data_IF_554774324081
#
_entry.id   IF_554774324081
#
_cell.length_a   1.000
_cell.length_b   1.000
_cell.length_c   1.000
_cell.angle_alpha   90.00
_cell.angle_beta   90.00
_cell.angle_gamma   90.00
#
_symmetry.space_group_name_H-M   'P 1'
#
loop_
_entity.id
_entity.type
_entity.pdbx_description
1 polymer ?
#
# COMPACT_ATOMS: atom_id res chain seq x y z
N UNK A 1 17.87 8.55 -39.79
CA UNK A 1 17.66 8.77 -38.57
C UNK A 1 17.42 10.43 -37.93
N UNK A 2 17.41 11.42 -38.64
CA UNK A 2 16.75 13.07 -38.34
C UNK A 2 15.44 12.97 -38.40
N UNK A 3 15.03 12.34 -39.57
CA UNK A 3 13.46 11.77 -40.11
C UNK A 3 12.71 11.53 -39.20
N UNK A 4 12.74 10.30 -38.86
CA UNK A 4 12.14 9.77 -37.41
C UNK A 4 12.10 10.37 -36.53
N UNK A 5 13.10 10.82 -35.72
CA UNK A 5 13.39 11.58 -34.75
C UNK A 5 12.36 12.83 -34.92
N UNK A 6 12.17 13.39 -35.73
CA UNK A 6 11.37 14.30 -36.11
C UNK A 6 9.70 14.05 -36.03
N UNK A 7 10.02 12.63 -36.77
CA UNK A 7 8.17 12.29 -37.36
C UNK A 7 7.49 12.00 -35.48
N UNK A 8 8.74 11.36 -34.78
CA UNK A 8 8.83 11.00 -33.22
C UNK A 8 7.79 12.12 -32.64
N UNK A 9 8.78 13.24 -32.54
CA UNK A 9 8.57 14.36 -32.12
C UNK A 9 7.54 15.56 -32.10
N UNK A 10 6.85 15.16 -33.28
CA UNK A 10 5.63 15.85 -34.02
C UNK A 10 4.35 14.95 -33.73
N UNK A 11 4.93 13.93 -33.29
CA UNK A 11 3.77 12.80 -33.05
C UNK A 11 3.71 13.08 -31.21
N UNK A 12 4.69 13.16 -30.39
CA UNK A 12 4.23 13.20 -29.14
C UNK A 12 3.73 15.04 -28.91
N UNK A 13 3.93 15.69 -29.88
CA UNK A 13 3.94 17.04 -29.78
C UNK A 13 1.96 17.10 -29.76
N UNK A 14 1.74 16.21 -30.83
CA UNK A 14 0.25 15.72 -31.19
C UNK A 14 -0.59 15.32 -30.04
N UNK A 15 0.10 14.21 -29.40
CA UNK A 15 -0.63 13.52 -28.31
C UNK A 15 -0.75 14.87 -26.90
N UNK A 16 0.41 15.33 -26.89
CA UNK A 16 0.54 15.84 -25.80
C UNK A 16 -0.61 17.19 -25.40
N UNK A 17 -1.18 17.12 -27.09
CA UNK A 17 -2.04 18.58 -27.07
C UNK A 17 -3.93 18.01 -27.26
N UNK A 18 -3.58 16.64 -26.28
CA UNK A 18 -4.77 16.26 -26.64
C UNK A 18 -5.28 16.49 -24.93
N UNK A 19 -6.59 16.75 -24.75
CA UNK A 19 -6.93 17.13 -23.30
C UNK A 19 -6.64 15.80 -22.59
N UNK A 20 -7.26 14.88 -22.85
CA UNK A 20 -7.11 13.18 -22.14
C UNK A 20 -5.24 13.25 -21.98
N UNK A 21 -4.71 13.27 -22.68
CA UNK A 21 -3.54 12.74 -21.98
C UNK A 21 -2.53 14.12 -20.91
N UNK A 22 -3.34 15.79 -21.50
CA UNK A 22 -2.72 16.50 -20.55
C UNK A 22 -3.31 16.26 -19.21
N UNK A 23 -4.98 15.85 -19.10
CA UNK A 23 -5.29 16.05 -18.22
C UNK A 23 -4.93 14.75 -17.18
N UNK A 24 -4.29 13.74 -17.57
CA UNK A 24 -3.55 12.75 -17.15
C UNK A 24 -2.29 12.55 -16.67
N UNK A 25 -1.70 13.02 -17.17
CA UNK A 25 -0.23 13.99 -16.77
C UNK A 25 -0.08 14.92 -15.62
N UNK A 26 -1.41 15.60 -15.90
CA UNK A 26 -1.41 16.50 -14.50
C UNK A 26 -2.12 15.76 -13.61
N UNK A 27 -2.78 15.12 -13.71
CA UNK A 27 -3.33 14.18 -12.27
C UNK A 27 -2.21 13.65 -11.68
N UNK A 28 -0.83 13.66 -12.46
CA UNK A 28 0.68 12.42 -11.74
C UNK A 28 0.74 13.52 -10.57
N UNK A 29 1.17 14.65 -11.24
CA UNK A 29 1.55 15.93 -9.49
C UNK A 29 1.08 15.78 -8.88
N UNK A 30 -0.57 15.95 -9.04
CA UNK A 30 -1.53 16.18 -8.12
C UNK A 30 -1.97 15.26 -7.24
N UNK A 31 -1.72 14.38 -7.46
CA UNK A 31 -1.80 12.73 -6.75
C UNK A 31 -0.47 12.97 -5.61
N UNK A 32 0.81 12.82 -6.33
CA UNK A 32 2.36 13.08 -5.35
C UNK A 32 1.60 14.23 -4.30
N UNK A 33 0.86 15.28 -4.55
CA UNK A 33 0.89 16.39 -3.76
C UNK A 33 0.10 15.95 -2.77
N UNK A 34 -1.26 15.77 -2.85
CA UNK A 34 -2.22 15.31 -2.01
C UNK A 34 -1.20 14.22 -1.28
N UNK A 35 -0.78 12.78 -1.80
CA UNK A 35 0.27 12.08 -0.39
C UNK A 35 1.38 12.43 -0.12
N UNK A 36 2.22 13.59 -0.30
CA UNK A 36 2.97 14.36 0.40
C UNK A 36 2.25 15.22 1.90
N UNK A 37 1.05 15.31 1.20
CA UNK A 37 0.57 16.62 2.06
C UNK A 37 -0.28 15.40 3.43
N UNK A 38 -0.95 14.48 3.03
CA UNK A 38 -1.61 13.56 3.72
C UNK A 38 -0.39 12.84 4.55
N UNK A 39 0.80 12.93 3.72
CA UNK A 39 1.74 11.89 4.49
C UNK A 39 2.31 12.88 5.85
N UNK A 40 2.29 13.89 5.61
CA UNK A 40 3.22 14.94 6.74
C UNK A 40 2.12 15.34 7.73
N UNK A 41 0.94 14.50 7.65
CA UNK A 41 -0.71 14.83 8.92
C UNK A 41 -0.44 13.51 9.57
N UNK A 42 0.57 12.31 9.39
CA UNK A 42 0.23 11.19 9.62
C UNK A 42 0.98 10.27 10.22
N UNK A 43 1.70 10.77 10.99
CA UNK A 43 3.49 9.83 11.46
C UNK A 43 2.73 9.02 12.15
N UNK A 44 1.57 8.52 12.45
CA UNK A 44 1.50 6.89 12.43
C UNK A 44 -0.22 6.47 11.86
N UNK A 45 -0.75 5.33 11.91
CA UNK A 45 -1.82 4.94 11.71
C UNK A 45 -3.35 5.25 12.73
N UNK A 46 -2.52 5.19 14.21
CA UNK A 46 -3.74 5.29 15.50
C UNK A 46 -2.69 6.27 16.24
N UNK A 47 -3.39 7.48 16.32
CA UNK A 47 -3.21 8.20 17.06
C UNK A 47 -3.64 8.12 18.93
N UNK A 48 -2.90 8.30 19.71
CA UNK A 48 -3.30 8.31 20.94
C UNK A 48 -2.70 9.06 22.13
N UNK A 49 -3.52 9.33 22.95
CA UNK A 49 -3.45 10.71 23.73
C UNK A 49 -3.52 10.55 24.81
N UNK A 50 -2.17 10.43 25.89
CA UNK A 50 -1.78 10.35 27.29
C UNK A 50 -2.06 11.23 28.03
N UNK A 51 -2.42 11.05 29.30
CA UNK A 51 -2.51 11.89 30.40
C UNK A 51 -2.01 11.35 31.40
N UNK A 52 -0.42 11.31 32.00
CA UNK A 52 -0.13 10.96 33.08
C UNK A 52 -0.45 11.24 34.60
N UNK A 53 -0.78 10.22 35.44
CA UNK A 53 -0.61 10.64 36.79
C UNK A 53 0.52 11.82 37.45
N UNK A 54 0.07 12.34 38.85
CA UNK A 54 1.58 12.86 39.39
C UNK A 54 2.13 12.38 40.06
N UNK A 55 1.83 10.84 40.04
CA UNK A 55 2.85 9.70 40.51
C UNK A 55 3.95 9.48 39.98
N UNK A 56 5.44 9.49 39.93
CA UNK A 56 6.72 9.16 39.31
C UNK A 56 6.61 7.95 38.06
N UNK A 57 5.90 6.57 39.03
CA UNK A 57 5.59 5.71 38.30
C UNK A 57 4.40 5.59 37.21
N UNK A 58 3.60 5.92 36.78
CA UNK A 58 3.00 6.98 36.09
C UNK A 58 3.69 7.93 34.97
N UNK A 59 4.62 8.98 35.85
CA UNK A 59 5.15 9.36 34.31
C UNK A 59 6.18 8.11 33.82
N UNK A 60 7.13 7.92 34.27
CA UNK A 60 7.94 6.95 33.83
C UNK A 60 6.76 5.97 33.16
N UNK A 61 5.73 5.13 33.01
CA UNK A 61 4.95 4.26 32.41
C UNK A 61 4.21 5.29 30.87
N UNK A 62 3.57 6.59 31.19
CA UNK A 62 3.99 7.39 29.73
C UNK A 62 4.67 7.63 29.02
N UNK A 63 5.88 8.04 29.76
CA UNK A 63 7.68 7.91 28.82
C UNK A 63 7.57 6.62 28.38
N UNK A 64 7.93 5.67 29.35
CA UNK A 64 7.81 4.00 28.33
C UNK A 64 7.11 3.64 27.22
N UNK A 65 5.62 4.44 27.06
CA UNK A 65 4.56 4.30 26.20
C UNK A 65 5.16 5.54 25.12
N UNK A 66 5.39 6.86 25.34
CA UNK A 66 5.93 7.21 24.11
C UNK A 66 6.92 7.49 23.44
N UNK A 67 7.75 7.00 24.34
CA UNK A 67 9.43 5.75 23.58
C UNK A 67 9.53 5.12 23.07
N UNK A 68 7.71 4.02 23.12
CA UNK A 68 7.41 3.12 22.21
C UNK A 68 6.70 3.49 21.21
N UNK A 69 6.60 4.52 20.44
CA UNK A 69 5.86 4.97 19.58
C UNK A 69 6.61 4.28 18.05
N UNK A 70 5.35 4.18 17.32
CA UNK A 70 5.87 3.26 16.04
C UNK A 70 5.10 4.14 14.92
N UNK A 71 5.84 3.77 13.92
CA UNK A 71 4.79 3.95 12.49
C UNK A 71 3.39 3.79 12.07
N UNK A 72 3.01 2.44 13.23
CA UNK A 72 1.37 1.96 13.31
C UNK A 72 0.75 2.75 14.40
N UNK A 73 1.47 2.92 15.57
CA UNK A 73 1.17 3.77 16.75
C UNK A 73 1.49 4.70 17.53
N UNK A 74 1.37 6.04 17.15
CA UNK A 74 1.81 7.16 18.12
C UNK A 74 1.39 7.87 19.05
N UNK A 75 1.96 7.74 20.10
CA UNK A 75 1.63 8.11 21.37
C UNK A 75 2.20 9.78 21.83
N UNK A 76 0.77 10.72 22.35
CA UNK A 76 1.41 12.13 22.70
C UNK A 76 0.74 12.06 23.98
N UNK A 77 1.49 13.04 24.60
CA UNK A 77 0.92 13.41 26.12
C UNK A 77 0.22 14.51 26.17
N UNK A 78 -0.73 14.58 26.66
CA UNK A 78 -2.07 15.45 26.80
C UNK A 78 -1.75 16.32 27.88
N UNK A 79 -2.18 17.52 28.70
CA UNK A 79 -2.22 17.78 29.94
C UNK A 79 -3.33 18.35 30.94
N UNK A 80 -4.52 17.97 29.45
CA UNK A 80 -5.96 18.27 30.21
C UNK A 80 -6.69 17.40 29.65
N UNK A 81 -7.24 16.57 30.42
CA UNK A 81 -8.62 15.81 29.99
C UNK A 81 -9.39 16.63 29.29
N UNK A 82 -10.24 18.34 28.92
CA UNK A 82 -10.53 18.45 28.20
C UNK A 82 -10.30 18.49 26.66
N UNK A 83 -9.02 19.00 26.98
CA UNK A 83 -8.39 18.65 25.21
C UNK A 83 -8.26 17.82 24.92
N UNK A 84 -7.90 16.48 25.68
CA UNK A 84 -7.92 15.02 25.48
C UNK A 84 -9.58 14.71 24.90
N UNK A 85 -10.71 14.97 25.37
CA UNK A 85 -11.53 14.40 25.18
C UNK A 85 -12.03 15.24 23.45
N UNK A 86 -11.59 16.66 23.47
CA UNK A 86 -11.81 17.23 21.90
C UNK A 86 -10.73 16.56 21.21
N UNK A 87 -9.95 16.21 21.54
CA UNK A 87 -8.98 15.43 20.30
C UNK A 87 -9.56 13.95 19.80
N UNK A 88 -10.28 13.53 20.95
CA UNK A 88 -10.93 11.92 20.54
C UNK A 88 -12.07 12.66 19.64
N UNK A 89 -13.05 13.27 20.05
CA UNK A 89 -14.01 13.98 19.20
C UNK A 89 -14.13 14.07 18.11
N UNK A 90 -12.90 15.10 17.57
CA UNK A 90 -12.34 15.45 16.55
C UNK A 90 -11.73 14.62 15.61
N UNK A 91 -11.16 13.40 16.05
CA UNK A 91 -10.60 12.36 15.44
C UNK A 91 -9.39 12.76 15.35
N UNK A 92 -9.09 13.65 15.77
CA UNK A 92 -6.76 13.86 15.88
C UNK A 92 -6.59 12.87 16.93
N UNK A 93 -7.36 12.22 18.21
CA UNK A 93 -6.81 10.63 18.68
C UNK A 93 -8.20 9.82 17.83
N UNK A 94 -7.24 9.03 17.48
CA UNK A 94 -8.50 7.72 18.13
C UNK A 94 -9.05 7.06 19.66
N UNK A 95 -7.85 7.49 20.04
CA UNK A 95 -8.77 7.38 21.89
C UNK A 95 -7.38 7.96 22.85
N UNK A 96 -7.62 8.24 23.87
CA UNK A 96 -7.21 8.96 25.06
C UNK A 96 -7.10 8.08 26.25
N UNK A 97 -5.99 8.04 27.08
CA UNK A 97 -5.75 6.89 28.67
C UNK A 97 -5.45 8.01 29.48
N UNK A 98 -6.58 8.02 30.44
CA UNK A 98 -5.46 8.52 31.88
C UNK A 98 -5.21 7.55 32.72
N UNK A 99 -4.28 7.77 32.84
CA UNK A 99 -3.37 7.63 34.21
C UNK A 99 -3.78 7.63 35.72
N UNK A 100 -4.07 7.14 36.67
CA UNK A 100 -4.18 7.64 37.87
C UNK A 100 -3.07 7.74 38.87
N UNK A 101 -3.20 9.19 39.68
CA UNK A 101 -2.08 9.29 40.58
C UNK A 101 -1.64 8.60 41.53
N UNK A 102 -2.55 7.59 41.84
CA UNK A 102 -2.13 6.56 42.69
C UNK A 102 -1.83 4.98 41.83
N UNK A 103 -1.00 5.19 40.52
CA UNK A 103 -1.07 3.92 39.82
C UNK A 103 -0.75 2.57 40.71
N UNK A 104 0.43 2.79 41.33
CA UNK A 104 1.16 1.41 42.27
C UNK A 104 0.15 1.16 43.28
N UNK A 105 -0.54 1.48 43.86
CA UNK A 105 -1.27 1.34 44.85
C UNK A 105 -2.84 0.90 44.43
N UNK A 106 -3.30 1.20 43.29
CA UNK A 106 -4.07 0.74 41.98
C UNK A 106 -3.92 -0.76 41.22
N UNK A 107 -2.60 -0.54 40.91
CA UNK A 107 -2.12 -2.07 40.55
C UNK A 107 -2.27 -2.78 41.23
N UNK A 108 -1.46 -2.78 42.90
CA UNK A 108 -1.11 -3.94 44.03
C UNK A 108 -2.67 -3.72 44.36
N UNK A 109 -3.94 -3.45 44.45
CA UNK A 109 -4.90 -3.62 45.19
C UNK A 109 -6.17 -4.46 44.08
N UNK A 110 -5.75 -4.34 42.24
CA UNK A 110 -6.31 -5.13 41.64
C UNK A 110 -6.31 -6.21 41.56
N UNK A 111 -7.78 -6.83 41.74
CA UNK A 111 -8.46 -8.14 41.68
C UNK A 111 -9.09 -8.82 40.82
N UNK A 112 -9.52 -9.54 40.28
CA UNK A 112 -10.15 -10.41 39.54
C UNK A 112 -11.66 -9.99 40.04
N UNK A 113 -11.73 -10.19 41.16
CA UNK A 113 -13.30 -10.15 41.47
C UNK A 113 -13.54 -9.03 41.84
N UNK A 114 -13.22 -7.86 41.36
CA UNK A 114 -13.45 -6.11 41.63
C UNK A 114 -12.86 -5.83 40.16
N UNK A 115 -14.25 -5.90 39.07
CA UNK A 115 -14.29 -5.06 38.45
C UNK A 115 -14.30 -3.43 38.61
N UNK A 116 -13.02 -3.11 38.89
CA UNK A 116 -12.48 -1.87 39.07
C UNK A 116 -11.59 -1.71 38.14
N UNK A 117 -11.61 -0.74 36.99
CA UNK A 117 -10.96 -0.27 36.15
C UNK A 117 -9.60 0.52 36.70
N UNK A 118 -8.22 0.33 36.37
CA UNK A 118 -7.38 0.49 36.55
C UNK A 118 -6.59 2.06 36.24
N UNK A 119 -6.83 2.36 34.55
CA UNK A 119 -6.99 3.13 33.56
C UNK A 119 -8.02 3.36 33.25
N UNK A 120 -8.18 5.03 32.79
CA UNK A 120 -9.89 5.41 32.36
C UNK A 120 -9.35 5.65 30.54
N UNK A 121 -10.23 4.89 30.07
CA UNK A 121 -9.95 4.95 28.40
C UNK A 121 -11.64 6.03 28.27
N UNK A 122 -11.28 6.57 26.85
CA UNK A 122 -11.58 7.68 26.53
C UNK A 122 -11.23 7.26 25.27
N UNK A 123 -13.08 7.22 24.72
CA UNK A 123 -12.75 6.51 22.97
C UNK A 123 -14.26 6.73 22.80
N UNK A 124 -14.78 7.12 21.21
CA UNK A 124 -15.46 7.80 20.63
C UNK A 124 -16.99 6.94 20.08
N UNK A 125 -15.56 5.61 19.70
CA UNK A 125 -16.52 4.46 19.53
C UNK A 125 -15.57 3.27 19.50
N UNK A 126 -15.84 2.15 20.15
CA UNK A 126 -15.37 0.49 19.98
C UNK A 126 -15.02 0.68 18.71
N UNK A 127 -13.67 0.49 18.27
CA UNK A 127 -13.04 0.12 17.24
C UNK A 127 -11.98 -0.87 17.04
N UNK A 128 -11.45 -1.47 16.28
CA UNK A 128 -10.77 -2.79 16.41
C UNK A 128 -9.66 -2.31 16.60
N UNK A 129 -9.22 -0.61 16.10
CA UNK A 129 -7.47 -0.14 17.06
C UNK A 129 -7.75 0.42 18.00
N UNK A 130 -8.84 0.68 18.75
CA UNK A 130 -9.09 0.37 19.95
C UNK A 130 -8.80 -0.40 21.05
N UNK A 131 -9.55 -1.71 20.49
CA UNK A 131 -9.13 -2.95 21.22
C UNK A 131 -7.66 -3.34 21.08
N UNK A 132 -6.52 -3.05 20.29
CA UNK A 132 -5.37 -3.28 19.49
C UNK A 132 -4.61 -2.48 20.71
N UNK A 133 -5.01 -1.17 20.76
CA UNK A 133 -3.98 -0.39 22.19
C UNK A 133 -4.24 -0.70 23.38
N UNK A 134 -5.90 -1.26 23.50
CA UNK A 134 -6.29 -1.93 24.71
C UNK A 134 -5.29 -3.16 25.23
N UNK A 135 -5.15 -3.92 24.13
CA UNK A 135 -4.24 -5.09 24.67
C UNK A 135 -2.57 -4.54 24.80
N UNK A 136 -2.03 -3.72 24.41
CA UNK A 136 -0.98 -3.19 24.23
C UNK A 136 -0.77 -2.99 25.16
N UNK A 137 -1.53 -1.59 25.93
CA UNK A 137 -1.74 -1.06 27.58
C UNK A 137 -1.50 -2.20 28.54
N UNK A 138 -2.67 -3.01 28.02
CA UNK A 138 -3.06 -4.25 29.31
C UNK A 138 -1.63 -5.54 29.32
N UNK A 139 -1.16 -5.57 28.43
CA UNK A 139 0.18 -6.09 28.14
C UNK A 139 1.38 -5.34 28.74
N UNK A 140 1.52 -4.71 28.69
CA UNK A 140 3.04 -3.56 29.44
C UNK A 140 2.45 -3.53 30.81
N UNK A 141 1.13 -3.27 31.34
CA UNK A 141 0.54 -3.26 32.86
C UNK A 141 1.03 -4.31 33.55
N UNK A 142 0.63 -5.43 32.44
CA UNK A 142 0.75 -7.08 32.96
C UNK A 142 2.34 -6.99 33.56
N UNK A 143 3.02 -6.97 32.30
CA UNK A 143 4.82 -7.21 32.61
C UNK A 143 5.27 -6.73 33.60
N UNK A 144 5.09 -5.43 34.00
CA UNK A 144 5.55 -4.68 35.22
C UNK A 144 4.88 -5.29 36.60
N UNK A 145 3.39 -5.93 36.22
CA UNK A 145 2.72 -6.74 37.68
C UNK A 145 3.59 -7.78 38.24
N UNK A 146 3.76 -8.97 37.15
CA UNK A 146 4.09 -10.01 37.18
C UNK A 146 4.85 -10.22 37.89
N UNK A 147 6.11 -9.40 38.29
CA UNK A 147 7.00 -9.80 38.94
C UNK A 147 6.55 -9.56 40.19
N UNK A 148 6.08 -8.78 40.65
CA UNK A 148 5.64 -8.42 41.90
C UNK A 148 4.65 -9.68 42.73
N UNK A 149 3.99 -9.87 41.23
CA UNK A 149 2.99 -11.37 41.99
C UNK A 149 3.43 -13.02 41.69
N UNK A 150 4.49 -12.84 41.45
CA UNK A 150 5.64 -13.95 41.53
C UNK A 150 5.99 -13.94 42.84
N UNK A 151 7.14 -12.40 43.23
CA UNK A 151 6.82 -12.01 44.62
C UNK A 151 6.21 -12.53 45.71
N UNK A 152 5.46 -11.72 45.32
CA UNK A 152 4.37 -12.38 46.39
C UNK A 152 4.15 -13.65 46.96
N UNK A 153 3.82 -14.47 45.92
CA UNK A 153 3.62 -15.91 46.14
C UNK A 153 4.60 -16.76 46.48
N UNK A 154 5.83 -16.34 46.09
CA UNK A 154 7.25 -17.11 46.68
C UNK A 154 6.97 -16.49 48.25
N UNK A 155 7.54 -15.30 48.71
CA UNK A 155 6.88 -14.71 50.07
C UNK A 155 5.73 -15.99 50.75
N UNK A 156 4.43 -15.78 50.17
CA UNK A 156 3.71 -16.60 51.00
C UNK A 156 3.99 -17.88 51.14
N UNK A 157 4.19 -18.89 50.40
CA UNK A 157 5.00 -20.33 50.09
C UNK A 157 6.57 -20.22 51.35
N UNK A 158 6.96 -19.57 50.76
CA UNK A 158 8.21 -19.86 51.81
C UNK A 158 8.53 -18.17 52.37
N UNK A 159 8.15 -18.00 53.51
CA UNK A 159 8.56 -16.62 54.34
C UNK A 159 9.86 -16.71 54.41
N UNK A 160 10.54 -15.63 54.74
CA UNK A 160 12.33 -15.62 54.71
C UNK A 160 12.68 -16.08 53.99
N UNK A 161 12.49 -16.82 53.02
CA UNK A 161 13.57 -16.99 51.68
C UNK A 161 14.13 -15.87 50.91
N UNK A 162 13.52 -15.23 50.94
CA UNK A 162 14.01 -13.57 49.68
C UNK A 162 14.82 -13.04 50.35
N UNK A 163 16.42 -12.77 50.13
CA UNK A 163 17.06 -11.87 50.55
C UNK A 163 17.23 -11.15 49.51
N UNK A 164 17.65 -9.83 49.50
CA UNK A 164 17.77 -8.75 48.92
C UNK A 164 18.86 -9.09 47.98
N UNK A 165 19.79 -10.30 47.84
CA UNK A 165 20.46 -10.77 46.84
C UNK A 165 19.47 -12.06 45.90
N UNK A 166 18.86 -12.22 46.11
CA UNK A 166 17.94 -13.13 46.05
C UNK A 166 17.32 -12.91 44.87
N UNK A 167 16.64 -11.66 45.56
CA UNK A 167 15.42 -10.95 44.76
C UNK A 167 16.07 -10.19 44.00
N UNK A 168 17.60 -9.62 43.53
CA UNK A 168 17.95 -9.40 43.17
C UNK A 168 17.71 -10.02 41.61
N UNK A 169 18.36 -11.23 41.41
CA UNK A 169 18.86 -12.48 41.30
C UNK A 169 17.62 -13.01 40.29
N UNK A 170 16.50 -13.01 41.11
CA UNK A 170 15.10 -13.67 40.36
C UNK A 170 14.63 -12.66 39.52
N UNK A 171 14.75 -11.05 39.40
CA UNK A 171 14.52 -10.11 38.71
C UNK A 171 15.44 -10.24 37.52
N UNK A 172 16.43 -10.52 37.32
CA UNK A 172 17.23 -10.83 36.47
C UNK A 172 17.05 -12.17 35.57
N UNK A 173 16.80 -13.01 36.32
CA UNK A 173 15.98 -13.73 35.69
C UNK A 173 14.99 -13.68 35.23
N UNK A 174 13.98 -13.31 36.06
CA UNK A 174 12.67 -12.95 35.41
C UNK A 174 12.30 -11.84 33.95
N UNK A 175 13.67 -11.24 34.04
CA UNK A 175 13.30 -10.52 32.93
C UNK A 175 14.30 -10.57 31.56
N UNK A 176 14.91 -11.64 31.64
CA UNK A 176 15.41 -12.52 30.97
C UNK A 176 14.40 -13.48 30.36
N UNK A 177 13.77 -13.77 31.06
CA UNK A 177 12.13 -14.30 30.33
C UNK A 177 11.27 -13.34 29.98
N UNK A 178 11.31 -12.07 30.30
CA UNK A 178 10.27 -11.63 29.43
C UNK A 178 10.95 -10.69 28.26
N UNK A 179 11.89 -10.44 28.14
CA UNK A 179 13.12 -10.36 26.78
C UNK A 179 12.94 -11.15 25.87
N UNK A 180 13.25 -12.63 25.81
CA UNK A 180 13.04 -13.46 24.85
C UNK A 180 12.07 -13.85 24.57
N UNK A 181 11.82 -14.61 23.42
CA UNK A 181 11.52 -13.43 22.15
C UNK A 181 10.09 -14.02 21.62
N UNK A 182 9.37 -13.35 20.99
CA UNK A 182 8.47 -13.86 20.35
C UNK A 182 7.61 -15.27 21.13
N UNK A 183 6.67 -15.14 21.74
CA UNK A 183 6.06 -16.48 21.64
C UNK A 183 5.62 -16.86 20.16
N UNK A 184 5.41 -16.06 19.26
CA UNK A 184 4.69 -16.59 18.11
C UNK A 184 5.56 -16.14 17.13
N UNK A 185 5.82 -17.18 16.19
CA UNK A 185 6.71 -17.27 14.73
C UNK A 185 5.31 -17.16 13.42
N UNK A 186 5.83 -16.02 12.78
CA UNK A 186 4.69 -15.17 12.28
C UNK A 186 5.42 -15.85 10.77
N UNK A 187 4.36 -17.16 10.17
CA UNK A 187 4.73 -17.23 8.56
C UNK A 187 3.60 -17.15 7.64
N UNK A 188 3.17 -16.58 6.69
CA UNK A 188 2.38 -15.95 5.90
C UNK A 188 1.65 -17.39 5.48
N UNK A 189 0.59 -16.95 4.42
CA UNK A 189 0.07 -17.84 4.35
C UNK A 189 0.43 -19.17 2.74
N UNK A 190 1.37 -17.66 2.51
CA UNK A 190 2.17 -18.61 1.02
C UNK A 190 3.62 -19.45 1.78
N UNK A 191 3.52 -19.85 2.54
CA UNK A 191 4.78 -19.99 3.63
C UNK A 191 5.65 -19.24 3.39
N UNK A 192 6.08 -18.14 3.20
CA UNK A 192 7.48 -17.72 3.38
C UNK A 192 7.62 -17.51 4.96
N UNK A 193 8.47 -17.35 5.42
CA UNK A 193 8.96 -16.48 7.18
C UNK A 193 9.38 -15.18 6.77
N UNK A 194 8.40 -14.35 8.31
CA UNK A 194 8.92 -13.50 8.40
C UNK A 194 10.03 -13.62 9.40
N UNK A 195 11.34 -13.18 8.83
CA UNK A 195 12.71 -12.81 9.67
C UNK A 195 11.89 -11.35 10.06
N UNK A 196 11.61 -10.88 11.47
CA UNK A 196 11.00 -9.65 11.92
C UNK A 196 11.79 -9.03 12.35
N UNK A 197 13.02 -10.15 13.02
CA UNK A 197 14.16 -9.62 14.68
C UNK A 197 15.21 -9.41 12.85
N UNK A 198 15.93 -9.20 12.05
CA UNK A 198 16.68 -8.81 10.98
C UNK A 198 16.44 -7.25 10.24
N UNK A 199 15.46 -7.16 10.48
CA UNK A 199 15.32 -5.78 9.15
C UNK A 199 14.56 -4.40 9.61
N UNK A 200 15.65 -3.59 10.42
CA UNK A 200 15.82 -2.36 10.89
C UNK A 200 15.44 -1.48 9.49
N UNK A 201 16.08 -1.98 8.55
CA UNK A 201 14.83 -1.42 7.30
C UNK A 201 13.84 -1.39 6.42
N UNK A 202 12.87 -2.58 7.55
CA UNK A 202 11.67 -2.74 6.88
C UNK A 202 10.65 -1.22 7.52
N UNK A 203 11.27 -0.44 6.59
CA UNK A 203 9.61 0.69 6.65
C UNK A 203 8.90 0.53 5.46
N UNK A 204 8.44 -0.48 5.25
CA UNK A 204 7.51 -1.30 4.64
C UNK A 204 6.54 0.00 4.16
N UNK A 205 6.84 1.04 2.81
CA UNK A 205 6.03 2.18 3.47
C UNK A 205 4.65 1.82 2.60
N UNK A 206 3.64 1.39 3.63
CA UNK A 206 2.08 1.10 3.80
C UNK A 206 1.51 1.47 2.37
N UNK A 207 1.75 2.67 1.58
CA UNK A 207 1.19 3.33 0.68
C UNK A 207 1.73 3.38 -0.36
N UNK A 208 3.18 2.16 -0.65
CA UNK A 208 3.89 1.73 -1.98
C UNK A 208 3.21 1.40 -2.78
N UNK A 209 1.99 0.11 -2.35
CA UNK A 209 0.95 -0.75 -3.37
C UNK A 209 -0.46 0.67 -3.79
N UNK A 210 -0.90 1.44 -3.27
CA UNK A 210 -1.97 2.47 -3.49
C UNK A 210 -1.36 3.41 -4.55
N UNK A 211 -0.11 3.92 -4.16
CA UNK A 211 0.40 5.14 -5.16
C UNK A 211 1.20 4.28 -6.64
N UNK A 212 1.42 3.21 -6.30
CA UNK A 212 2.34 2.27 -7.51
C UNK A 212 0.57 1.80 -8.41
N UNK A 213 0.01 1.45 -8.14
CA UNK A 213 -1.68 0.09 -8.28
C UNK A 213 -2.22 2.08 -8.78
N UNK A 214 -2.24 2.94 -8.72
CA UNK A 214 -2.82 4.16 -9.57
C UNK A 214 -2.07 4.96 -10.32
N UNK A 215 -0.89 4.77 -10.23
CA UNK A 215 -0.20 5.11 -11.19
C UNK A 215 -0.12 4.07 -12.57
N UNK A 216 -0.38 2.58 -12.16
CA UNK A 216 -0.54 1.81 -13.28
C UNK A 216 -2.16 1.69 -13.67
N UNK A 217 -2.76 2.34 -12.87
CA UNK A 217 -4.36 2.52 -13.68
C UNK A 217 -4.08 3.83 -14.36
N UNK A 218 -3.24 4.62 -14.47
CA UNK A 218 -3.48 5.50 -15.34
C UNK A 218 -2.53 5.42 -16.61
N UNK A 219 -1.10 4.71 -16.20
CA UNK A 219 -0.81 4.33 -18.02
C UNK A 219 -1.94 3.62 -18.64
N UNK A 220 -2.64 2.84 -17.86
CA UNK A 220 -3.69 1.56 -18.48
C UNK A 220 -4.86 2.99 -19.46
N UNK A 221 -5.15 4.06 -18.59
CA UNK A 221 -5.73 5.09 -19.16
C UNK A 221 -5.24 5.61 -20.49
N UNK A 222 -4.41 5.59 -20.29
CA UNK A 222 -3.39 6.05 -21.27
C UNK A 222 -3.31 5.34 -22.63
N UNK A 223 -3.00 4.05 -22.65
CA UNK A 223 -3.14 3.40 -23.34
C UNK A 223 -4.15 2.90 -23.96
N UNK A 224 -5.25 3.18 -23.38
CA UNK A 224 -6.70 2.61 -23.92
C UNK A 224 -7.42 4.31 -24.32
N UNK A 225 -6.69 5.48 -24.20
CA UNK A 225 -7.16 6.84 -24.77
C UNK A 225 -5.90 6.66 -25.85
N UNK A 226 -5.28 6.05 -26.50
CA UNK A 226 -4.04 5.59 -27.48
C UNK A 226 -5.08 5.38 -28.47
N UNK A 227 -5.45 3.98 -27.71
CA UNK A 227 -6.77 2.93 -29.23
C UNK A 227 -8.16 3.98 -29.61
N UNK A 228 -8.58 5.02 -28.48
CA UNK A 228 -9.58 5.69 -28.64
C UNK A 228 -8.98 7.19 -30.59
N UNK A 229 -7.80 7.45 -29.95
CA UNK A 229 -7.20 8.35 -30.71
C UNK A 229 -6.61 7.43 -32.06
N UNK A 230 -6.81 6.28 -32.44
CA UNK A 230 -5.93 5.84 -33.71
C UNK A 230 -7.29 5.27 -34.08
N UNK A 231 -8.39 5.29 -33.26
CA UNK A 231 -9.52 4.47 -33.80
C UNK A 231 -10.11 5.67 -34.62
N UNK A 232 -10.04 7.26 -34.54
CA UNK A 232 -10.33 8.20 -34.58
C UNK A 232 -9.88 8.64 -35.90
N UNK A 233 -8.61 8.19 -35.80
CA UNK A 233 -7.78 8.80 -36.59
C UNK A 233 -7.82 7.91 -38.39
N UNK A 234 -8.41 6.85 -38.06
CA UNK A 234 -8.57 5.60 -38.57
C UNK A 234 -9.81 5.88 -39.59
N UNK A 235 -11.06 6.39 -38.77
CA UNK A 235 -11.83 6.69 -39.19
C UNK A 235 -12.04 7.89 -40.30
N UNK A 236 -11.20 8.75 -39.59
CA UNK A 236 -10.67 9.99 -40.97
C UNK A 236 -9.49 9.52 -42.29
N UNK A 237 -9.82 8.42 -42.45
CA UNK A 237 -8.36 8.35 -43.28
C UNK A 237 -7.02 8.89 -43.00
N UNK A 238 -6.56 9.33 -42.15
CA UNK A 238 -5.46 10.38 -41.51
C UNK A 238 -3.95 9.82 -41.93
N UNK A 239 -4.56 8.33 -41.67
CA UNK A 239 -3.23 7.00 -42.20
C UNK A 239 -3.45 6.08 -43.46
N UNK A 240 -3.97 6.98 -44.31
CA UNK A 240 -4.62 6.06 -45.49
C UNK A 240 -3.40 5.74 -46.33
N UNK A 241 -2.30 6.81 -46.51
CA UNK A 241 -0.81 6.02 -46.94
C UNK A 241 -0.11 5.56 -46.78
N UNK A 242 -0.23 4.53 -45.52
CA UNK A 242 0.59 3.22 -44.81
C UNK A 242 -0.42 2.46 -46.02
N UNK A 243 0.42 1.51 -46.14
CA UNK A 243 0.64 0.37 -46.80
C UNK A 243 -0.15 -0.65 -46.15
N UNK A 244 -1.51 -1.91 -46.29
CA UNK A 244 -2.27 -2.89 -45.46
C UNK A 244 -0.91 -3.65 -44.81
N UNK A 245 -0.05 -3.56 -45.15
CA UNK A 245 1.23 -5.09 -44.79
C UNK A 245 1.67 -4.48 -43.23
N UNK A 246 2.11 -2.96 -43.66
CA UNK A 246 2.79 -2.58 -42.59
C UNK A 246 1.28 -1.79 -41.44
N UNK A 247 -0.02 -1.58 -41.66
CA UNK A 247 -0.57 -1.21 -40.67
C UNK A 247 -0.56 -1.96 -39.27
N UNK A 248 -0.69 -3.27 -39.34
CA UNK A 248 -0.64 -3.51 -38.08
C UNK A 248 0.70 -3.19 -37.13
N UNK A 249 1.93 -2.83 -37.65
CA UNK A 249 2.95 -2.51 -37.03
C UNK A 249 3.11 -1.31 -36.71
N UNK A 250 2.47 -0.49 -37.39
CA UNK A 250 2.15 0.92 -37.67
C UNK A 250 1.14 1.56 -35.82
N UNK A 251 -0.07 0.65 -36.17
CA UNK A 251 -1.16 0.47 -34.76
C UNK A 251 -0.18 0.15 -33.64
N UNK A 252 0.57 -0.62 -33.64
CA UNK A 252 1.03 -0.93 -32.16
C UNK A 252 1.94 0.00 -31.94
N UNK A 253 3.06 0.54 -32.90
CA UNK A 253 3.95 1.83 -32.87
C UNK A 253 3.24 2.54 -32.18
N UNK A 254 1.64 3.05 -32.56
CA UNK A 254 1.25 4.50 -32.34
C UNK A 254 0.68 4.44 -31.03
N UNK A 255 0.29 3.47 -30.73
CA UNK A 255 -0.03 3.13 -29.34
C UNK A 255 1.19 3.31 -28.40
N UNK A 256 2.46 2.33 -28.59
CA UNK A 256 3.08 2.50 -27.44
C UNK A 256 3.72 4.03 -27.17
N UNK A 257 3.73 4.47 -28.60
CA UNK A 257 4.00 6.16 -28.63
C UNK A 257 3.40 6.87 -27.50
N UNK A 258 1.62 6.33 -28.04
CA UNK A 258 0.71 7.21 -26.93
C UNK A 258 1.40 7.21 -25.18
N UNK A 259 1.76 5.81 -24.64
CA UNK A 259 1.43 5.46 -23.45
C UNK A 259 3.18 6.23 -22.86
N UNK A 260 3.94 6.52 -23.98
CA UNK A 260 5.43 6.57 -23.06
C UNK A 260 5.01 7.88 -22.70
N UNK A 261 4.53 8.90 -22.61
CA UNK A 261 5.18 10.24 -21.81
C UNK A 261 4.61 9.70 -20.77
N UNK A 262 3.25 9.18 -20.56
CA UNK A 262 2.98 9.04 -19.34
C UNK A 262 3.79 8.22 -18.31
N UNK A 263 4.00 6.81 -18.96
CA UNK A 263 5.16 6.07 -18.41
C UNK A 263 6.51 6.94 -17.72
N UNK A 264 6.67 7.47 -18.43
CA UNK A 264 7.66 8.21 -17.53
C UNK A 264 7.76 9.00 -16.68
N UNK A 265 6.25 9.75 -16.88
CA UNK A 265 5.92 11.09 -15.74
C UNK A 265 5.99 9.97 -14.45
N UNK A 266 5.07 8.29 -14.50
CA UNK A 266 5.12 8.00 -13.48
C UNK A 266 6.31 6.97 -12.75
N UNK A 267 7.05 6.94 -13.64
CA UNK A 267 8.66 6.36 -13.63
C UNK A 267 9.31 7.86 -12.61
N UNK A 268 9.37 8.47 -13.06
CA UNK A 268 9.80 9.92 -12.18
C UNK A 268 8.74 10.12 -11.02
N UNK A 269 7.73 9.97 -10.95
CA UNK A 269 6.98 10.28 -10.06
C UNK A 269 7.12 9.07 -8.84
N UNK A 270 7.80 7.88 -9.23
CA UNK A 270 8.23 6.38 -7.98
C UNK A 270 9.38 6.82 -7.99
N UNK A 271 10.27 7.83 -8.60
CA UNK A 271 11.40 8.07 -7.99
C UNK A 271 11.75 9.68 -7.09
N UNK A 272 10.91 10.46 -7.52
CA UNK A 272 10.46 11.62 -6.33
C UNK A 272 10.61 11.19 -4.93
N UNK A 273 9.41 10.09 -5.09
CA UNK A 273 8.26 9.85 -3.91
C UNK A 273 9.12 8.65 -3.11
N UNK A 274 10.69 8.41 -3.64
CA UNK A 274 11.95 7.15 -2.94
C UNK A 274 10.87 5.94 -2.59
N UNK A 275 10.30 5.46 -3.17
CA UNK A 275 9.43 4.23 -3.37
C UNK A 275 10.12 3.38 -4.33
N UNK A 276 11.39 3.46 -4.65
CA UNK A 276 11.88 2.69 -5.64
C UNK A 276 12.81 1.93 -5.13
N UNK A 277 13.20 0.80 -5.49
CA UNK A 277 14.03 -0.12 -4.69
C UNK A 277 15.31 -0.19 -5.18
N UNK A 278 15.20 -0.36 -6.60
CA UNK A 278 16.41 -0.84 -7.69
C UNK A 278 15.64 0.19 -8.95
N UNK A 279 16.66 1.06 -9.30
CA UNK A 279 16.48 2.09 -10.04
C UNK A 279 16.30 0.95 -11.74
N UNK A 280 17.09 -0.18 -11.76
CA UNK A 280 16.86 -0.65 -12.59
C UNK A 280 16.18 -1.71 -12.92
N UNK A 281 15.63 -2.31 -11.45
CA UNK A 281 14.77 -2.92 -11.94
C UNK A 281 13.20 -2.31 -12.44
N UNK A 282 13.66 -0.83 -11.71
CA UNK A 282 11.68 -0.21 -12.33
C UNK A 282 11.93 0.32 -13.28
N UNK A 283 12.78 0.48 -14.12
CA UNK A 283 12.85 0.82 -15.63
C UNK A 283 12.89 -0.85 -16.17
N UNK A 284 13.39 -1.78 -15.78
CA UNK A 284 12.26 -3.32 -16.26
C UNK A 284 11.34 -2.94 -16.41
N UNK A 285 10.54 -2.97 -15.36
CA UNK A 285 9.31 -3.11 -14.84
C UNK A 285 8.60 -2.14 -15.47
N UNK A 286 8.46 -1.25 -15.83
CA UNK A 286 8.25 0.06 -16.86
C UNK A 286 7.79 -0.25 -17.95
N UNK A 287 8.73 -0.81 -18.57
CA UNK A 287 8.99 -1.46 -20.06
C UNK A 287 8.08 -2.04 -20.19
N UNK A 288 8.33 -3.66 -19.14
CA UNK A 288 7.60 -4.78 -19.40
C UNK A 288 6.31 -4.50 -19.48
N UNK A 289 5.25 -3.41 -18.90
CA UNK A 289 4.27 -3.32 -18.39
C UNK A 289 3.82 -2.46 -19.47
N UNK A 290 4.26 -1.39 -20.20
CA UNK A 290 4.07 -0.60 -21.26
C UNK A 290 4.38 -1.51 -22.84
N UNK A 291 4.73 -2.59 -22.94
CA UNK A 291 4.55 -3.20 -24.14
C UNK A 291 3.17 -4.47 -23.57
N UNK A 292 3.11 -4.63 -22.11
CA UNK A 292 2.10 -5.49 -22.04
C UNK A 292 0.97 -4.77 -22.40
N UNK A 293 0.76 -3.50 -21.80
CA UNK A 293 0.04 -2.58 -22.17
C UNK A 293 -0.54 -1.97 -23.36
N UNK A 294 0.38 -2.48 -24.40
CA UNK A 294 0.28 -1.34 -25.67
C UNK A 294 0.09 -2.98 -26.59
N UNK A 295 -0.22 -4.10 -26.31
CA UNK A 295 -0.38 -5.68 -26.63
C UNK A 295 -1.53 -5.64 -26.13
N UNK A 296 -2.50 -5.68 -25.04
CA UNK A 296 -3.47 -5.50 -24.86
C UNK A 296 -4.59 -4.52 -25.29
N UNK A 297 -4.14 -3.41 -25.37
CA UNK A 297 -4.78 -2.07 -26.04
C UNK A 297 -4.75 -2.40 -27.76
N UNK A 298 -3.98 -2.85 -28.48
CA UNK A 298 -3.90 -3.37 -29.55
C UNK A 298 -4.78 -4.65 -29.91
N UNK A 299 -5.02 -5.32 -28.91
CA UNK A 299 -6.16 -6.87 -29.36
C UNK A 299 -7.35 -6.18 -29.21
N UNK A 300 -7.90 -5.24 -28.22
CA UNK A 300 -9.14 -4.75 -27.64
C UNK A 300 -9.55 -3.95 -29.24
N UNK A 301 -8.51 -3.64 -29.61
CA UNK A 301 -8.84 -2.44 -31.03
C UNK A 301 -9.13 -3.77 -32.07
N UNK A 302 -7.94 -5.04 -32.01
CA UNK A 302 -8.17 -5.58 -33.30
C UNK A 302 -9.89 -6.29 -33.02
N UNK A 303 -10.66 -6.58 -31.54
CA UNK A 303 -11.66 -7.35 -31.41
C UNK A 303 -12.88 -6.77 -31.14
N UNK A 304 -12.92 -4.99 -31.34
CA UNK A 304 -13.78 -4.63 -30.90
C UNK A 304 -14.28 -3.19 -32.14
N UNK A 305 -14.50 -2.84 -32.94
CA UNK A 305 -14.23 -2.12 -33.93
C UNK A 305 -15.57 -1.08 -34.05
N UNK A 306 -16.69 -0.98 -32.93
CA UNK A 306 -17.05 0.49 -32.64
C UNK A 306 -16.64 1.45 -31.31
N UNK A 307 -16.16 2.53 -32.01
CA UNK A 307 -15.41 3.04 -30.98
C UNK A 307 -16.33 3.42 -30.04
N UNK A 308 -17.82 3.38 -29.80
CA UNK A 308 -18.52 3.57 -28.86
C UNK A 308 -17.97 2.88 -27.50
N UNK A 309 -18.10 1.75 -27.97
CA UNK A 309 -18.19 0.47 -27.20
C UNK A 309 -16.82 0.57 -26.33
N UNK A 310 -15.33 1.18 -27.04
CA UNK A 310 -14.03 1.01 -26.57
C UNK A 310 -14.08 2.02 -25.51
N UNK A 311 -14.98 3.55 -25.96
CA UNK A 311 -15.09 4.02 -24.92
C UNK A 311 -15.49 4.02 -23.66
N UNK A 312 -17.00 3.28 -23.78
CA UNK A 312 -17.63 2.93 -22.43
C UNK A 312 -16.77 1.53 -21.81
N UNK A 313 -15.83 0.75 -22.42
CA UNK A 313 -15.26 -0.16 -21.84
C UNK A 313 -13.92 0.53 -20.72
N UNK A 314 -13.26 2.06 -21.13
CA UNK A 314 -12.40 2.77 -20.28
C UNK A 314 -12.89 2.55 -18.92
N UNK A 315 -13.86 3.13 -18.31
CA UNK A 315 -14.63 3.17 -16.85
C UNK A 315 -14.65 2.01 -16.53
N UNK A 316 -15.41 0.67 -17.13
CA UNK A 316 -15.08 0.11 -16.77
C UNK A 316 -13.54 -1.12 -16.33
N UNK A 317 -12.81 -1.45 -17.48
CA UNK A 317 -11.51 -1.58 -16.88
C UNK A 317 -10.90 -0.52 -15.87
N UNK A 318 -10.48 0.52 -15.56
CA UNK A 318 -10.40 1.14 -14.26
C UNK A 318 -11.07 0.87 -13.09
N UNK A 319 -12.53 0.50 -13.18
CA UNK A 319 -13.00 0.33 -11.88
C UNK A 319 -13.23 -1.28 -11.54
N UNK A 320 -12.43 -1.88 -12.35
CA UNK A 320 -12.17 -3.48 -12.10
C UNK A 320 -10.74 -3.39 -12.09
N UNK A 321 -9.75 -2.55 -12.40
CA UNK A 321 -8.55 -2.66 -11.79
C UNK A 321 -8.31 -1.84 -10.45
N UNK A 322 -9.19 -1.21 -10.38
CA UNK A 322 -9.17 -0.42 -8.66
C UNK A 322 -9.76 -1.34 -7.69
N UNK A 323 -10.83 -2.25 -8.20
CA UNK A 323 -11.58 -2.97 -6.96
C UNK A 323 -10.69 -4.41 -6.84
N UNK A 324 -10.61 -5.20 -8.20
CA UNK A 324 -10.08 -6.74 -8.28
C UNK A 324 -8.70 -6.72 -8.20
N UNK A 325 -7.89 -6.19 -8.43
CA UNK A 325 -6.33 -5.62 -8.38
C UNK A 325 -6.18 -5.21 -6.93
N UNK A 326 -5.27 -5.44 -6.71
CA UNK A 326 -4.70 -5.57 -5.12
C UNK A 326 -3.55 -3.61 -5.23
N UNK A 327 -4.64 -3.30 -5.38
CA UNK A 327 -4.07 -1.74 -5.44
C UNK A 327 -4.48 -0.57 -3.86
N UNK A 328 -6.14 -1.30 -3.34
CA UNK A 328 -5.61 -0.70 -2.10
C UNK A 328 -6.22 -2.13 -0.75
N UNK A 329 -7.19 -2.83 -1.40
CA UNK A 329 -7.24 -3.95 -1.08
C UNK A 329 -7.01 -5.12 -1.73
N UNK A 330 -6.70 -6.16 -1.63
CA UNK A 330 -6.62 -7.57 -2.26
C UNK A 330 -8.21 -8.32 -1.78
N UNK A 331 -9.11 -7.68 -2.69
CA UNK A 331 -10.48 -8.81 -2.82
C UNK A 331 -10.12 -10.39 -3.25
N UNK A 332 -8.92 -10.85 -4.05
CA UNK A 332 -8.75 -11.97 -4.14
C UNK A 332 -8.42 -12.95 -3.05
N UNK A 333 -8.10 -12.37 -1.75
CA UNK A 333 -7.89 -13.23 -0.27
C UNK A 333 -9.21 -13.25 0.02
N UNK A 334 -10.54 -12.29 -0.17
CA UNK A 334 -11.67 -12.21 0.78
C UNK A 334 -12.88 -13.39 -0.21
N UNK A 335 -12.47 -13.11 -1.61
CA UNK A 335 -13.38 -13.97 -2.83
C UNK A 335 -12.78 -14.16 -3.89
N UNK A 336 -11.99 -15.86 -3.37
CA UNK A 336 -11.53 -16.56 -4.40
C UNK A 336 -11.61 -16.15 -5.91
N UNK A 337 -13.09 -16.10 -6.36
CA UNK A 337 -13.52 -16.61 -7.53
C UNK A 337 -13.04 -14.91 -8.37
N UNK A 338 -12.53 -14.27 -8.07
CA UNK A 338 -12.08 -12.82 -8.06
C UNK A 338 -10.66 -12.76 -8.92
N UNK A 339 -10.26 -14.26 -8.35
CA UNK A 339 -8.89 -14.45 -8.95
C UNK A 339 -8.58 -14.81 -10.69
N UNK A 340 -9.92 -14.76 -11.17
CA UNK A 340 -10.24 -15.41 -12.37
C UNK A 340 -10.14 -14.43 -13.35
N UNK A 341 -11.06 -12.84 -12.58
CA UNK A 341 -10.86 -11.86 -13.38
C UNK A 341 -9.99 -11.43 -13.32
N UNK A 342 -9.06 -11.12 -12.63
CA UNK A 342 -7.85 -10.53 -11.75
C UNK A 342 -6.95 -11.06 -13.07
N UNK A 343 -6.98 -12.31 -13.63
CA UNK A 343 -5.75 -13.04 -14.98
C UNK A 343 -6.44 -11.98 -16.19
N UNK A 344 -7.29 -11.41 -16.30
CA UNK A 344 -7.04 -10.59 -17.36
C UNK A 344 -6.97 -9.08 -17.35
N UNK A 345 -6.60 -8.51 -16.14
CA UNK A 345 -6.32 -7.40 -15.96
C UNK A 345 -4.88 -7.02 -15.92
N UNK A 346 -4.13 -6.13 -16.65
CA UNK A 346 -2.67 -6.01 -16.83
C UNK A 346 -2.53 -5.46 -15.95
N UNK A 347 -3.06 -4.32 -15.18
CA UNK A 347 -2.44 -4.15 -13.59
C UNK A 347 -2.28 -5.12 -12.98
N UNK A 348 -2.58 -5.84 -12.76
CA UNK A 348 -2.35 -7.04 -11.57
C UNK A 348 -0.78 -7.50 -12.19
N UNK A 349 -0.62 -7.91 -13.44
CA UNK A 349 0.87 -8.79 -13.68
C UNK A 349 1.39 -7.33 -13.18
N UNK A 350 1.71 -6.44 -13.47
CA UNK A 350 2.57 -4.88 -12.56
C UNK A 350 2.58 -5.28 -11.47
N UNK A 351 1.77 -5.39 -10.27
CA UNK A 351 1.68 -5.52 -8.89
C UNK A 351 2.31 -6.29 -8.37
N UNK A 352 2.22 -7.75 -9.17
CA UNK A 352 2.97 -8.92 -8.54
C UNK A 352 3.90 -9.19 -9.07
N UNK A 353 4.63 -8.60 -10.16
CA UNK A 353 5.95 -7.98 -10.22
C UNK A 353 6.68 -7.63 -9.67
N UNK A 354 6.60 -6.45 -8.63
CA UNK A 354 7.25 -5.62 -7.70
C UNK A 354 7.97 -6.67 -6.70
N UNK A 355 7.16 -7.99 -6.61
CA UNK A 355 7.60 -8.64 -5.09
C UNK A 355 8.22 -9.81 -5.57
N UNK A 356 7.95 -10.24 -6.97
CA UNK A 356 8.49 -11.44 -7.33
C UNK A 356 8.87 -11.49 -8.59
N UNK A 357 10.21 -12.29 -8.89
CA UNK A 357 11.15 -12.48 -9.84
C UNK A 357 10.86 -13.34 -10.93
N UNK A 358 9.97 -14.54 -10.29
CA UNK A 358 8.83 -15.39 -11.39
C UNK A 358 7.45 -14.31 -12.18
N UNK A 359 7.17 -13.41 -11.24
CA UNK A 359 5.93 -12.69 -12.00
C UNK A 359 6.66 -12.15 -13.10
N UNK A 360 7.64 -11.31 -12.96
CA UNK A 360 7.82 -10.47 -13.99
C UNK A 360 8.38 -11.19 -15.41
N UNK A 361 8.50 -12.67 -15.35
CA UNK A 361 8.92 -13.57 -16.49
C UNK A 361 7.25 -13.92 -17.00
N UNK A 362 6.38 -14.11 -15.36
CA UNK A 362 5.11 -14.03 -16.63
C UNK A 362 4.45 -12.86 -17.23
N UNK A 363 4.59 -12.01 -16.72
CA UNK A 363 4.19 -10.69 -16.84
C UNK A 363 5.12 -10.56 -19.03
N UNK A 364 6.30 -10.88 -18.75
CA UNK A 364 6.96 -10.84 -20.41
C UNK A 364 6.46 -12.01 -21.24
N UNK A 365 6.22 -13.10 -20.62
CA UNK A 365 5.68 -14.21 -21.94
C UNK A 365 3.86 -13.36 -22.40
N UNK A 366 3.53 -12.74 -21.11
CA UNK A 366 2.27 -12.48 -21.56
C UNK A 366 2.02 -11.55 -22.52
N UNK A 367 3.14 -10.57 -22.71
CA UNK A 367 3.64 -9.21 -22.94
C UNK A 367 3.59 -9.98 -24.43
N UNK A 368 4.28 -10.76 -24.51
CA UNK A 368 4.61 -10.80 -25.86
C UNK A 368 3.79 -12.34 -26.53
N UNK A 369 2.58 -12.64 -26.24
CA UNK A 369 1.68 -13.71 -26.61
C UNK A 369 0.36 -12.75 -26.65
N UNK A 370 0.42 -11.53 -26.06
CA UNK A 370 -0.68 -10.84 -26.04
C UNK A 370 -0.22 -9.63 -27.76
N UNK A 371 0.78 -9.30 -27.61
CA UNK A 371 1.53 -8.40 -28.59
C UNK A 371 1.16 -9.23 -30.14
N UNK A 372 1.47 -10.65 -30.12
CA UNK A 372 1.30 -11.63 -31.30
C UNK A 372 0.11 -11.92 -31.60
N UNK A 373 -0.87 -12.29 -30.51
CA UNK A 373 -2.39 -12.17 -31.30
C UNK A 373 -3.20 -11.15 -31.71
N UNK A 374 -2.32 -9.51 -31.12
CA UNK A 374 -2.76 -8.55 -31.90
C UNK A 374 -2.81 -8.43 -33.12
N UNK A 375 -1.69 -8.57 -33.09
CA UNK A 375 -0.55 -8.71 -34.82
C UNK A 375 -1.54 -9.16 -35.45
N UNK A 376 -1.59 -11.01 -35.10
CA UNK A 376 -1.59 -11.51 -36.19
C UNK A 376 -3.44 -11.26 -36.44
N UNK A 377 -4.33 -10.85 -35.34
CA UNK A 377 -5.60 -10.49 -35.51
C UNK A 377 -5.29 -9.78 -36.51
N UNK A 378 -5.12 -8.70 -36.78
CA UNK A 378 -4.78 -7.29 -37.15
C UNK A 378 -4.59 -7.68 -38.84
N UNK A 379 -3.91 -8.63 -38.64
CA UNK A 379 -2.88 -9.04 -40.43
C UNK A 379 -4.35 -10.13 -41.13
N UNK A 380 -4.75 -10.61 -40.04
CA UNK A 380 -5.96 -11.16 -40.38
C UNK A 380 -7.06 -10.60 -41.40
N UNK A 381 -7.61 -9.88 -40.01
CA UNK A 381 -8.46 -8.49 -40.83
C UNK A 381 -8.31 -7.71 -41.90
N UNK A 382 -6.75 -7.36 -42.38
CA UNK A 382 -6.39 -6.67 -43.05
C UNK A 382 -6.25 -7.37 -44.51
N UNK A 383 -6.39 -8.91 -44.45
CA UNK A 383 -6.47 -9.68 -45.59
C UNK A 383 -7.82 -10.00 -45.87
N UNK A 384 -8.65 -10.14 -45.09
CA UNK A 384 -10.35 -10.46 -45.54
C UNK A 384 -10.91 -9.35 -46.16
N UNK A 385 -10.22 -8.18 -46.23
CA UNK A 385 -11.07 -7.08 -46.84
C UNK A 385 -12.18 -6.42 -46.00
N UNK A 386 -12.49 -7.02 -44.86
CA UNK A 386 -13.18 -6.27 -43.97
C UNK A 386 -12.82 -5.51 -43.11
N UNK A 387 -12.22 -4.38 -43.60
CA UNK A 387 -11.87 -2.99 -42.63
C UNK A 387 -12.91 -2.06 -42.60
#
# INVERSE_FOLDING_TARGET
MKKILTWILLFQKRILKKPMFQITILLIPILLFLLFTFNKSSDSLVRVALISGNDEYSQNFVKDLLDSSNHVISYYQCYDESQMRKDVLTGKAECGYIMPDDMPQKIAQFSSKKKQGIITAIVKKESISTKIVNEIIYGRLFSERAYPVLKDFINEKQPDRLTSAEDEKMYDAFSKYLIEPLMFSFEYADGSKNDLLNNDDSSHNYYMLPVRGILSVLILVSSMSGVLMLSNDDRKTTWGFIRLSKRPAFNYFYIFMSILPIAICSLAAIFITGISTNVLNEIRLMVLYTLLLTGFSSLLKALIKNIYVLCSLIPVTVLLSLIICPVFIDIGSIVPQSRFVRLFLPTNYYLDSIYSGPAQLKMFILAILVSLLAILKEMITARSGIS
#
